data_IF_742163773888
#
_entry.id   IF_742163773888
#
_cell.length_a   1.000
_cell.length_b   1.000
_cell.length_c   1.000
_cell.angle_alpha   90.00
_cell.angle_beta   90.00
_cell.angle_gamma   90.00
#
_symmetry.space_group_name_H-M   'P 1'
#
loop_
_entity.id
_entity.type
_entity.pdbx_description
1 polymer ?
#
# COMPACT_ATOMS: atom_id res chain seq x y z
N UNK A 1 -2.24 11.23 11.07
CA UNK A 1 -1.06 10.69 11.09
C UNK A 1 -0.16 11.37 12.14
N UNK A 2 0.37 10.98 12.21
CA UNK A 2 0.99 11.31 12.83
C UNK A 2 2.68 11.61 12.06
N UNK A 3 3.14 13.14 12.10
CA UNK A 3 3.82 13.13 11.00
C UNK A 3 5.38 12.62 10.70
N UNK A 4 5.70 11.97 12.27
CA UNK A 4 6.73 11.12 12.33
C UNK A 4 6.83 9.69 11.78
N UNK A 5 5.45 9.16 11.56
CA UNK A 5 5.40 7.79 11.62
C UNK A 5 5.05 7.77 9.86
N UNK A 6 4.64 9.43 9.47
CA UNK A 6 4.89 8.78 7.74
C UNK A 6 6.40 9.29 7.78
N UNK A 7 6.55 10.04 8.33
CA UNK A 7 8.85 10.58 8.08
C UNK A 7 9.24 9.19 7.81
N UNK A 8 8.76 8.04 9.00
CA UNK A 8 9.71 7.31 8.97
C UNK A 8 9.16 5.96 8.20
N UNK A 9 7.86 5.44 7.97
CA UNK A 9 7.33 4.38 7.03
C UNK A 9 8.26 5.40 5.63
N UNK A 10 7.96 6.52 4.97
CA UNK A 10 8.40 7.01 3.81
C UNK A 10 10.46 6.45 3.70
N UNK A 11 10.54 6.70 5.19
CA UNK A 11 12.55 6.58 5.33
C UNK A 11 12.78 4.74 4.99
N UNK A 12 11.51 4.16 5.36
CA UNK A 12 12.18 2.78 5.52
C UNK A 12 11.65 1.88 4.18
N UNK A 13 10.91 2.72 3.66
CA UNK A 13 10.31 2.62 1.69
C UNK A 13 11.38 2.89 0.99
N UNK A 14 12.16 4.19 0.97
CA UNK A 14 12.82 4.54 0.66
C UNK A 14 14.50 4.10 0.74
N UNK A 15 14.55 3.56 1.86
CA UNK A 15 16.05 2.82 2.17
C UNK A 15 15.72 1.39 1.63
N UNK A 16 14.78 0.18 1.35
CA UNK A 16 14.29 -0.35 0.73
C UNK A 16 14.59 -0.31 -0.71
N UNK A 17 14.18 0.69 -1.42
CA UNK A 17 13.98 0.82 -3.09
C UNK A 17 15.69 1.04 -2.66
N UNK A 18 16.54 1.75 -2.31
CA UNK A 18 17.87 1.68 -2.64
C UNK A 18 18.83 0.62 -2.21
N UNK A 19 18.33 -0.21 -1.21
CA UNK A 19 19.07 -1.30 -0.99
C UNK A 19 19.10 -2.12 -2.39
N UNK A 20 17.69 -2.50 -2.71
CA UNK A 20 16.93 -3.17 -4.26
C UNK A 20 17.79 -2.73 -5.21
N UNK A 21 17.91 -1.35 -5.58
CA UNK A 21 18.55 -0.50 -6.56
C UNK A 21 20.45 -1.00 -6.57
N UNK A 22 21.06 -0.85 -5.56
CA UNK A 22 22.23 -1.31 -5.29
C UNK A 22 22.61 -2.75 -5.56
N UNK A 23 21.72 -3.75 -5.00
CA UNK A 23 22.11 -4.94 -5.24
C UNK A 23 21.37 -5.43 -6.83
N UNK A 24 20.43 -4.49 -7.02
CA UNK A 24 20.48 -4.94 -8.41
C UNK A 24 22.09 -4.62 -9.61
N UNK A 25 22.26 -3.13 -9.45
CA UNK A 25 23.30 -3.20 -10.42
C UNK A 25 24.77 -4.07 -9.74
N UNK A 26 24.80 -4.66 -8.37
CA UNK A 26 25.74 -5.13 -7.99
C UNK A 26 25.97 -6.86 -8.41
N UNK A 27 24.38 -7.27 -8.61
CA UNK A 27 24.15 -8.32 -8.79
C UNK A 27 24.06 -8.53 -10.24
N UNK A 28 24.68 -8.34 -10.98
CA UNK A 28 24.46 -8.74 -13.12
C UNK A 28 24.06 -9.62 -13.14
N UNK A 29 24.03 -10.89 -12.10
CA UNK A 29 24.26 -12.47 -12.54
C UNK A 29 22.40 -12.56 -13.89
N UNK A 30 23.09 -13.72 -14.21
CA UNK A 30 21.53 -13.38 -15.35
C UNK A 30 20.55 -14.89 -14.48
N UNK A 31 19.49 -14.64 -14.27
CA UNK A 31 18.81 -15.33 -13.98
C UNK A 31 17.92 -16.17 -15.11
N UNK A 32 17.71 -17.42 -14.43
CA UNK A 32 16.51 -18.63 -15.27
C UNK A 32 15.81 -18.88 -14.96
N UNK A 33 14.30 -18.06 -15.09
CA UNK A 33 13.10 -18.01 -15.05
C UNK A 33 12.46 -19.67 -15.38
N UNK A 34 12.63 -20.76 -14.66
CA UNK A 34 12.01 -22.07 -15.48
C UNK A 34 10.39 -22.12 -15.05
N UNK A 35 9.43 -22.09 -16.00
CA UNK A 35 8.43 -21.94 -16.26
C UNK A 35 7.88 -23.11 -16.36
N UNK A 36 7.03 -24.27 -15.28
CA UNK A 36 6.58 -25.49 -15.95
C UNK A 36 7.80 -26.49 -16.15
N UNK A 37 8.54 -26.37 -16.06
CA UNK A 37 9.63 -27.71 -16.74
C UNK A 37 10.38 -26.69 -18.05
N UNK A 38 9.87 -25.18 -18.45
CA UNK A 38 10.45 -24.89 -19.54
C UNK A 38 11.46 -23.65 -19.20
N UNK A 39 13.05 -23.61 -19.61
CA UNK A 39 13.71 -22.47 -19.08
C UNK A 39 13.33 -20.92 -20.00
N UNK A 40 13.03 -20.02 -19.38
CA UNK A 40 13.00 -18.66 -19.68
C UNK A 40 14.35 -18.22 -20.10
N UNK A 41 13.79 -17.12 -21.40
CA UNK A 41 15.49 -16.21 -21.44
C UNK A 41 15.70 -15.91 -20.07
N UNK A 42 17.46 -15.84 -19.98
CA UNK A 42 17.94 -15.62 -19.16
C UNK A 42 17.87 -13.82 -18.58
N UNK A 43 17.52 -13.67 -17.47
CA UNK A 43 16.80 -12.62 -17.64
C UNK A 43 17.96 -11.52 -16.02
N UNK A 44 18.41 -10.60 -16.17
CA UNK A 44 19.33 -10.00 -14.92
C UNK A 44 18.49 -9.68 -14.17
N UNK A 45 18.90 -10.46 -12.91
CA UNK A 45 17.99 -10.22 -11.38
C UNK A 45 17.16 -8.58 -10.96
N UNK A 46 17.91 -7.60 -11.56
CA UNK A 46 17.57 -5.96 -11.56
C UNK A 46 15.93 -6.27 -12.53
N UNK A 47 15.97 -6.60 -13.46
CA UNK A 47 14.69 -6.78 -14.24
C UNK A 47 13.48 -7.37 -13.11
N UNK A 48 13.76 -8.46 -12.88
CA UNK A 48 13.27 -9.09 -12.13
C UNK A 48 12.60 -8.22 -10.96
N UNK A 49 13.79 -7.85 -9.94
CA UNK A 49 12.97 -7.04 -9.13
C UNK A 49 12.47 -5.54 -9.02
N UNK A 50 12.75 -4.74 -10.29
CA UNK A 50 11.81 -3.92 -11.07
C UNK A 50 10.35 -4.01 -10.92
N UNK A 51 10.00 -5.31 -12.00
CA UNK A 51 9.09 -5.82 -12.40
C UNK A 51 7.94 -6.28 -10.80
N UNK A 52 8.37 -6.81 -10.15
CA UNK A 52 8.18 -7.43 -8.96
C UNK A 52 7.70 -6.27 -8.14
N UNK A 53 8.78 -4.93 -7.80
CA UNK A 53 8.38 -3.62 -7.21
C UNK A 53 7.27 -2.75 -7.65
N UNK A 54 7.37 -2.81 -9.32
CA UNK A 54 6.41 -2.36 -10.21
C UNK A 54 4.54 -3.09 -9.37
N UNK A 55 5.12 -4.50 -9.86
CA UNK A 55 3.51 -5.34 -9.79
C UNK A 55 2.56 -5.06 -8.46
N UNK A 56 3.88 -5.19 -7.21
CA UNK A 56 3.69 -4.93 -5.76
C UNK A 56 2.75 -3.86 -6.11
N UNK A 57 3.63 -2.46 -6.09
CA UNK A 57 2.71 -1.35 -6.13
C UNK A 57 1.53 -0.84 -6.85
N UNK A 58 1.30 -1.45 -8.06
CA UNK A 58 0.01 -1.55 -9.05
C UNK A 58 -0.96 -2.21 -7.84
N UNK A 59 -0.96 -3.53 -7.59
CA UNK A 59 -1.38 -4.67 -6.78
C UNK A 59 -1.81 -3.36 -5.39
N UNK A 60 -0.96 -2.88 -4.84
CA UNK A 60 -1.27 -2.15 -3.54
C UNK A 60 -1.89 -0.71 -3.59
N UNK A 61 -1.95 -0.50 -5.03
CA UNK A 61 -2.68 0.67 -5.27
C UNK A 61 -4.00 0.03 -5.81
N UNK A 62 -4.87 -0.85 -6.72
CA UNK A 62 -5.63 -1.91 -6.92
C UNK A 62 -6.65 -2.07 -5.87
N UNK A 63 -5.93 -2.76 -4.69
CA UNK A 63 -6.83 -3.29 -4.09
C UNK A 63 -7.31 -2.01 -3.45
N UNK A 64 -7.13 -1.10 -2.72
CA UNK A 64 -7.61 -0.13 -1.63
C UNK A 64 -9.19 -0.10 -2.50
N UNK A 65 -9.09 0.47 -3.89
CA UNK A 65 -10.30 0.92 -5.27
C UNK A 65 -11.45 0.26 -4.77
N UNK A 66 -10.67 -1.27 -4.86
CA UNK A 66 -12.23 -2.37 -4.63
C UNK A 66 -12.58 -2.80 -3.66
N UNK A 67 -12.00 -2.73 -2.57
CA UNK A 67 -12.16 -2.87 -1.26
C UNK A 67 -12.85 -1.74 -0.22
N UNK A 68 -12.74 -0.21 -0.98
CA UNK A 68 -13.45 0.78 -0.40
C UNK A 68 -14.91 0.76 -0.17
N UNK A 69 -15.97 0.04 0.85
CA UNK A 69 -17.07 -0.19 1.35
C UNK A 69 -17.04 1.64 2.06
N UNK A 70 -18.22 2.20 0.97
CA UNK A 70 -18.63 3.64 1.36
C UNK A 70 -18.78 3.47 2.67
N UNK A 71 -17.81 4.26 3.67
CA UNK A 71 -18.35 4.31 5.11
C UNK A 71 -19.26 5.96 5.11
N UNK A 72 -20.33 5.18 5.22
CA UNK A 72 -21.54 6.66 5.30
C UNK A 72 -20.86 6.99 6.79
N UNK A 73 -20.83 8.58 6.34
CA UNK A 73 -19.86 9.71 7.30
C UNK A 73 -21.67 9.37 8.56
N UNK A 74 -21.28 9.18 9.68
CA UNK A 74 -22.22 9.40 10.50
C UNK A 74 -22.77 10.43 10.96
N UNK A 75 -23.72 10.81 10.47
CA UNK A 75 -24.48 12.56 10.42
C UNK A 75 -25.15 12.33 11.54
N UNK A 76 -23.96 13.61 12.37
CA UNK A 76 -24.68 13.59 13.95
C UNK A 76 -26.00 14.46 14.32
N UNK A 77 -26.57 13.70 14.32
CA UNK A 77 -28.34 13.66 14.72
C UNK A 77 -28.05 14.46 16.54
N UNK A 78 -27.63 15.77 16.10
CA UNK A 78 -28.21 16.98 17.26
C UNK A 78 -29.42 16.90 17.55
N UNK A 79 -29.42 16.07 18.58
CA UNK A 79 -30.79 16.40 19.76
C UNK A 79 -31.09 17.75 19.81
N UNK A 80 -32.06 18.01 19.46
CA UNK A 80 -32.84 19.58 19.87
C UNK A 80 -33.18 19.18 21.13
N UNK A 81 -32.35 20.67 22.17
CA UNK A 81 -33.07 20.37 23.49
C UNK A 81 -34.67 20.85 23.67
N UNK A 82 -35.27 21.03 23.02
CA UNK A 82 -36.67 21.37 23.18
C UNK A 82 -37.23 20.05 23.51
N UNK A 83 -37.17 18.51 23.51
CA UNK A 83 -37.33 17.72 23.79
C UNK A 83 -37.10 16.83 25.56
N UNK A 84 -35.92 17.72 25.74
CA UNK A 84 -35.90 17.85 27.51
C UNK A 84 -36.61 18.93 28.19
N UNK A 85 -36.98 19.57 27.26
CA UNK A 85 -37.89 20.94 28.14
C UNK A 85 -39.31 20.34 28.47
N UNK A 86 -39.46 19.63 27.34
CA UNK A 86 -40.93 18.88 27.38
C UNK A 86 -41.50 17.87 28.68
N UNK A 87 -40.31 17.27 28.85
CA UNK A 87 -40.19 16.11 29.85
C UNK A 87 -39.94 16.48 31.08
N UNK A 88 -39.60 18.06 31.52
CA UNK A 88 -39.30 18.59 32.87
C UNK A 88 -40.92 18.94 33.13
N UNK A 89 -41.89 19.02 32.46
CA UNK A 89 -43.30 19.68 33.40
C UNK A 89 -44.17 18.94 33.81
N UNK A 90 -43.23 17.85 34.15
CA UNK A 90 -44.20 16.51 35.04
C UNK A 90 -45.25 17.10 36.51
#
# INVERSE_FOLDING_TARGET
>A
MNTITNFLASAIVGGWIMTMAVFAIQNIQPVSLKFLQFESIKVPIGILLAFSLAMGFFIAAVIPAFLRKSKKSPRSRFSSPESELDELDF
#
